data_IF_054011189539
#
_entry.id   IF_054011189539
#
_cell.length_a   1.000
_cell.length_b   1.000
_cell.length_c   1.000
_cell.angle_alpha   90.00
_cell.angle_beta   90.00
_cell.angle_gamma   90.00
#
_symmetry.space_group_name_H-M   'P 1'
#
loop_
_entity.id
_entity.type
_entity.pdbx_description
1 polymer ?
#
# COMPACT_ATOMS: atom_id res chain seq x y z
N UNK A 1 -12.73 2.76 19.68
CA UNK A 1 -12.28 3.12 18.18
C UNK A 1 -13.62 3.87 17.26
N UNK A 2 -14.96 3.16 17.40
CA UNK A 2 -15.86 3.34 16.91
C UNK A 2 -16.49 4.85 16.52
N UNK A 3 -16.11 5.75 17.39
CA UNK A 3 -16.30 6.80 17.40
C UNK A 3 -15.40 8.54 17.23
N UNK A 4 -14.32 7.44 16.85
CA UNK A 4 -12.80 8.51 16.87
C UNK A 4 -12.88 10.07 15.97
N UNK A 5 -13.84 9.51 14.92
CA UNK A 5 -14.35 10.48 13.68
C UNK A 5 -15.19 12.02 14.59
N UNK A 6 -15.83 11.50 15.72
CA UNK A 6 -16.25 12.42 16.81
C UNK A 6 -15.40 13.86 16.98
N UNK A 7 -14.32 12.84 17.82
CA UNK A 7 -13.29 13.77 18.35
C UNK A 7 -12.20 14.12 17.37
N UNK A 8 -12.15 14.01 16.42
CA UNK A 8 -10.91 14.49 15.42
C UNK A 8 -12.06 15.24 14.37
N UNK A 9 -13.01 14.77 14.29
CA UNK A 9 -13.86 16.26 13.55
C UNK A 9 -14.19 17.34 14.30
N UNK A 10 -14.11 17.20 15.43
CA UNK A 10 -14.31 18.78 16.41
C UNK A 10 -13.00 19.45 16.52
N UNK A 11 -11.84 18.64 16.83
CA UNK A 11 -10.48 19.24 16.74
C UNK A 11 -10.27 19.73 15.30
N UNK A 12 -10.48 19.14 14.30
CA UNK A 12 -10.07 19.79 12.80
C UNK A 12 -10.74 21.14 12.50
N UNK A 13 -12.36 21.86 13.06
CA UNK A 13 -13.41 22.49 13.22
C UNK A 13 -12.66 23.25 13.89
N UNK A 14 -12.07 23.41 15.68
CA UNK A 14 -11.64 24.22 16.68
C UNK A 14 -10.38 24.52 15.72
N UNK A 15 -9.71 23.91 15.10
CA UNK A 15 -8.25 24.43 14.96
C UNK A 15 -8.27 25.33 13.43
N UNK A 16 -9.76 25.21 12.65
CA UNK A 16 -10.09 25.49 10.91
C UNK A 16 -8.87 24.59 10.12
N UNK A 17 -8.66 23.04 10.24
CA UNK A 17 -7.78 22.83 9.45
C UNK A 17 -8.57 21.54 8.90
N UNK A 18 -8.12 21.38 7.39
CA UNK A 18 -8.32 20.97 6.08
C UNK A 18 -8.13 19.66 6.60
N UNK A 19 -9.13 18.42 6.25
CA UNK A 19 -8.62 16.87 6.01
C UNK A 19 -6.77 16.92 5.68
N UNK A 20 -6.27 17.06 4.80
CA UNK A 20 -5.45 17.55 4.16
C UNK A 20 -4.23 17.87 5.30
N UNK A 21 -4.50 18.08 6.29
CA UNK A 21 -3.60 18.62 7.69
C UNK A 21 -3.73 17.22 8.38
N UNK A 22 -4.47 16.03 8.38
CA UNK A 22 -4.81 15.49 9.03
C UNK A 22 -3.73 14.15 9.01
N UNK A 23 -2.89 13.46 9.87
CA UNK A 23 -2.23 12.24 9.32
C UNK A 23 -2.65 11.26 10.34
N UNK A 24 -3.34 10.21 10.19
CA UNK A 24 -3.97 9.19 11.10
C UNK A 24 -2.79 7.96 11.39
N UNK A 25 -2.83 7.58 12.29
CA UNK A 25 -1.75 6.35 12.50
C UNK A 25 -2.96 5.34 12.82
N UNK A 26 -2.90 4.21 12.11
CA UNK A 26 -3.69 2.57 13.04
C UNK A 26 -3.26 1.57 12.46
N UNK A 27 -3.33 0.83 13.01
CA UNK A 27 -3.47 -0.96 12.61
C UNK A 27 -3.88 -1.31 11.45
N UNK A 28 -2.97 -2.41 10.51
CA UNK A 28 -3.68 -2.56 9.57
C UNK A 28 -3.51 -3.99 9.48
N UNK A 29 -4.37 -5.09 9.44
CA UNK A 29 -4.32 -6.31 9.22
C UNK A 29 -4.33 -6.89 8.04
N UNK A 30 -4.50 -5.91 6.98
CA UNK A 30 -4.16 -6.42 5.62
C UNK A 30 -2.46 -6.53 5.19
N UNK A 31 -1.47 -5.67 5.91
CA UNK A 31 -0.09 -5.56 6.48
C UNK A 31 0.07 -6.44 7.31
N UNK A 32 1.42 -7.33 6.72
CA UNK A 32 2.24 -8.13 7.35
C UNK A 32 2.91 -7.11 8.19
N UNK A 33 3.02 -8.29 9.86
CA UNK A 33 3.78 -7.21 10.96
C UNK A 33 4.57 -6.40 10.85
N UNK A 34 5.01 -5.83 11.52
CA UNK A 34 6.31 -4.98 10.88
C UNK A 34 6.47 -3.95 9.70
N UNK A 35 5.17 -4.35 8.58
CA UNK A 35 4.79 -3.33 7.17
C UNK A 35 4.27 -1.95 7.64
N UNK A 36 5.46 -0.96 7.22
CA UNK A 36 4.35 -0.07 7.57
C UNK A 36 4.13 0.76 6.17
N UNK A 37 3.09 1.38 5.79
CA UNK A 37 2.78 2.03 4.31
C UNK A 37 1.94 3.28 4.94
N UNK A 38 2.11 4.50 3.98
CA UNK A 38 1.91 5.84 4.08
C UNK A 38 0.90 6.03 2.67
N UNK A 39 -0.42 6.54 3.27
CA UNK A 39 -1.23 6.54 2.02
C UNK A 39 -2.07 7.63 1.95
N UNK A 40 -2.73 8.60 0.87
CA UNK A 40 -3.84 9.41 1.14
C UNK A 40 -4.77 8.99 0.21
N UNK A 41 -6.16 8.98 1.25
CA UNK A 41 -7.53 8.60 0.84
C UNK A 41 -7.34 6.98 0.69
N UNK A 42 -8.66 6.70 -0.08
CA UNK A 42 -8.53 4.65 0.15
C UNK A 42 -10.00 4.56 1.39
N UNK A 43 -10.23 3.50 1.62
CA UNK A 43 -11.09 3.29 2.27
C UNK A 43 -10.87 2.69 3.34
N UNK A 44 -11.72 2.06 4.12
CA UNK A 44 -11.60 2.00 5.90
C UNK A 44 -10.90 0.45 5.88
N UNK A 45 -11.03 -0.25 4.86
CA UNK A 45 -10.24 -1.34 4.81
C UNK A 45 -11.39 -2.61 6.25
N UNK A 46 -12.37 -1.92 6.56
CA UNK A 46 -12.85 -2.70 8.06
C UNK A 46 -12.90 -2.00 9.29
N UNK A 47 -11.62 -1.47 8.59
CA UNK A 47 -11.20 -0.64 10.09
C UNK A 47 -12.41 -0.12 10.96
N UNK A 48 -12.96 -0.17 11.93
CA UNK A 48 -13.97 0.62 12.68
C UNK A 48 -13.48 2.17 12.84
N UNK A 49 -12.25 2.43 13.27
CA UNK A 49 -12.16 3.97 13.68
C UNK A 49 -11.98 4.48 12.47
N UNK A 50 -11.24 4.16 11.48
CA UNK A 50 -11.25 4.73 9.88
C UNK A 50 -12.56 4.92 9.49
N UNK A 51 -13.93 3.86 9.78
CA UNK A 51 -14.93 4.24 9.11
C UNK A 51 -15.05 5.30 9.59
N UNK A 52 -15.50 5.31 11.43
CA UNK A 52 -15.87 6.52 12.16
C UNK A 52 -15.05 8.09 11.26
N UNK A 53 -13.96 7.90 11.09
CA UNK A 53 -13.42 9.23 10.89
C UNK A 53 -13.66 9.54 9.06
N UNK A 54 -13.78 8.38 8.35
CA UNK A 54 -14.18 8.60 7.16
C UNK A 54 -15.56 9.50 7.13
N UNK A 55 -16.52 9.09 8.12
CA UNK A 55 -17.93 9.58 7.93
C UNK A 55 -18.45 11.12 8.26
N UNK A 56 -16.85 11.02 9.23
CA UNK A 56 -17.09 12.73 9.77
C UNK A 56 -15.98 14.04 9.65
N UNK A 57 -15.40 13.24 8.57
CA UNK A 57 -14.05 14.32 8.24
C UNK A 57 -13.37 13.85 6.83
N UNK A 58 -14.42 13.42 6.25
CA UNK A 58 -14.11 12.44 4.98
C UNK A 58 -13.26 11.51 4.77
N UNK A 59 -12.22 11.25 3.51
CA UNK A 59 -11.60 10.49 3.42
C UNK A 59 -9.91 10.91 2.96
N UNK A 60 -10.24 12.41 3.03
CA UNK A 60 -9.10 13.06 1.75
C UNK A 60 -7.90 13.33 2.95
N UNK A 61 -7.55 12.63 3.92
CA UNK A 61 -6.50 12.53 4.91
C UNK A 61 -5.28 11.79 4.82
N UNK A 62 -4.27 11.81 5.50
CA UNK A 62 -2.95 10.82 5.04
C UNK A 62 -3.19 9.97 5.96
N UNK A 63 -3.47 8.42 5.87
CA UNK A 63 -3.23 7.18 6.85
C UNK A 63 -1.50 6.63 6.48
N UNK A 64 -1.28 6.19 7.75
CA UNK A 64 -0.28 5.83 7.96
C UNK A 64 -0.97 4.23 9.01
N UNK A 65 -0.49 3.28 8.10
CA UNK A 65 -1.08 1.88 7.80
C UNK A 65 0.17 1.60 8.50
N UNK A 66 -0.22 0.81 9.79
CA UNK A 66 0.88 -0.40 10.46
C UNK A 66 0.68 -1.47 10.66
N UNK A 67 1.56 -2.25 10.18
CA UNK A 67 0.79 -3.43 9.99
C UNK A 67 1.38 -4.78 10.94
N UNK A 68 -0.36 -5.02 11.09
CA UNK A 68 -0.27 -5.86 12.57
C UNK A 68 -0.44 -7.53 12.38
N UNK A 69 -0.38 -7.95 11.03
CA UNK A 69 -0.89 -9.47 10.51
C UNK A 69 -2.24 -9.53 10.27
N UNK A 70 -2.90 -10.51 9.60
CA UNK A 70 -4.40 -10.93 9.63
C UNK A 70 -4.00 -12.48 10.58
N UNK A 71 -5.08 -12.36 11.51
CA UNK A 71 -5.14 -14.06 11.85
C UNK A 71 -5.47 -15.32 11.00
N UNK A 72 -5.33 -15.04 10.04
CA UNK A 72 -6.06 -16.30 8.95
C UNK A 72 -7.52 -16.07 8.95
N UNK A 73 -8.03 -15.88 9.62
CA UNK A 73 -9.57 -16.54 9.58
C UNK A 73 -10.03 -14.90 10.12
N UNK A 74 -11.32 -14.66 9.23
CA UNK A 74 -12.22 -13.58 9.65
C UNK A 74 -12.81 -13.57 11.05
N UNK A 75 -13.39 -14.78 11.68
CA UNK A 75 -13.78 -14.53 13.12
C UNK A 75 -13.36 -14.18 14.08
N UNK A 76 -11.78 -14.36 13.94
CA UNK A 76 -10.97 -14.03 14.96
C UNK A 76 -10.55 -12.60 15.02
N UNK A 77 -10.37 -11.78 13.56
CA UNK A 77 -10.17 -10.45 13.39
C UNK A 77 -10.41 -9.75 14.93
N UNK A 78 -11.55 -9.80 15.31
CA UNK A 78 -12.01 -9.24 16.53
C UNK A 78 -11.20 -9.30 17.92
N UNK A 79 -11.04 -10.69 17.92
CA UNK A 79 -10.00 -10.81 19.24
C UNK A 79 -8.43 -10.82 19.00
N UNK A 80 -8.04 -10.67 17.50
CA UNK A 80 -6.54 -10.35 17.31
C UNK A 80 -6.28 -8.88 17.36
N UNK A 81 -7.20 -7.48 16.66
CA UNK A 81 -6.90 -6.59 17.00
C UNK A 81 -7.32 -5.59 18.38
N UNK A 82 -7.83 -6.69 19.24
CA UNK A 82 -7.79 -6.17 20.76
C UNK A 82 -7.12 -6.97 21.70
N UNK A 83 -6.23 -7.74 21.25
CA UNK A 83 -5.53 -8.64 21.98
C UNK A 83 -4.53 -7.77 22.02
N UNK A 84 -3.51 -7.95 23.05
CA UNK A 84 -2.47 -7.91 23.57
C UNK A 84 -1.30 -8.34 22.39
N UNK A 85 0.01 -7.95 22.01
CA UNK A 85 0.54 -7.87 21.45
C UNK A 85 2.02 -9.11 22.10
N UNK A 86 2.07 -10.66 21.30
CA UNK A 86 3.40 -11.20 21.77
C UNK A 86 3.98 -10.61 22.62
N UNK A 87 5.06 -11.43 23.57
CA UNK A 87 6.31 -11.21 24.01
C UNK A 87 7.59 -11.40 22.70
N UNK A 88 7.45 -12.03 21.83
CA UNK A 88 8.13 -12.25 20.94
C UNK A 88 7.35 -10.80 19.75
N UNK A 89 6.80 -10.09 19.87
CA UNK A 89 5.90 -9.49 18.76
C UNK A 89 7.45 -7.85 19.73
N UNK A 90 7.26 -7.71 20.46
CA UNK A 90 7.91 -6.55 21.50
C UNK A 90 9.41 -6.15 20.26
N UNK A 91 10.30 -7.25 20.14
CA UNK A 91 11.26 -7.04 19.21
C UNK A 91 11.31 -6.07 18.06
N UNK A 92 10.39 -6.57 17.15
CA UNK A 92 9.72 -5.66 15.50
C UNK A 92 9.16 -4.24 16.64
N UNK A 93 7.93 -4.62 17.56
CA UNK A 93 7.58 -3.47 17.71
C UNK A 93 8.15 -2.07 18.34
N UNK A 94 8.77 -2.65 19.11
CA UNK A 94 9.48 -1.21 19.58
C UNK A 94 10.45 -0.69 18.29
N UNK A 95 11.11 -1.35 17.95
CA UNK A 95 12.10 -0.76 17.06
C UNK A 95 10.74 0.19 15.73
N UNK A 96 10.04 -0.58 15.39
CA UNK A 96 8.95 0.19 14.78
C UNK A 96 8.45 1.38 15.58
N UNK A 97 7.90 1.43 16.64
CA UNK A 97 7.58 2.38 17.54
C UNK A 97 8.47 3.90 17.42
N UNK A 98 9.58 3.52 17.60
CA UNK A 98 10.71 4.12 17.81
C UNK A 98 11.22 4.87 16.78
N UNK A 99 11.39 4.23 15.57
CA UNK A 99 11.44 4.75 13.98
C UNK A 99 10.06 5.85 13.72
N UNK A 100 9.09 5.31 14.15
CA UNK A 100 7.89 6.43 13.68
C UNK A 100 8.28 7.47 14.23
N UNK A 101 8.55 7.69 15.30
CA UNK A 101 8.62 8.83 16.76
C UNK A 101 9.76 9.73 15.94
N UNK A 102 11.04 9.32 15.64
CA UNK A 102 12.17 9.69 15.66
C UNK A 102 12.19 10.27 14.25
N UNK A 103 11.22 9.87 12.93
CA UNK A 103 10.92 10.31 11.34
C UNK A 103 9.60 11.20 11.40
N UNK A 104 8.75 11.43 12.77
CA UNK A 104 7.78 11.57 12.34
C UNK A 104 7.32 13.24 11.82
N UNK A 105 8.60 13.83 12.63
CA UNK A 105 8.79 15.11 11.80
C UNK A 105 8.65 15.09 10.04
N UNK A 106 9.16 14.16 9.47
CA UNK A 106 9.00 13.87 7.86
C UNK A 106 7.61 14.51 7.19
N UNK A 107 6.85 13.43 8.01
CA UNK A 107 5.07 13.60 7.87
C UNK A 107 4.93 15.11 7.55
N UNK A 108 5.32 15.74 8.95
CA UNK A 108 4.88 17.21 9.05
C UNK A 108 5.36 18.38 7.98
N UNK A 109 6.49 17.78 7.14
CA UNK A 109 7.21 18.19 6.09
C UNK A 109 6.70 18.19 4.77
N UNK A 110 5.66 16.52 4.82
CA UNK A 110 5.37 16.56 3.58
C UNK A 110 5.88 15.20 2.84
N UNK A 111 7.08 14.89 3.70
CA UNK A 111 7.81 13.46 3.11
C UNK A 111 7.75 12.54 3.52
N UNK A 112 6.49 11.80 2.99
CA UNK A 112 6.14 10.33 3.27
C UNK A 112 7.01 8.94 2.79
N UNK A 113 7.33 9.67 1.53
CA UNK A 113 8.57 8.44 0.75
C UNK A 113 9.95 8.48 1.63
N UNK A 114 10.44 9.70 2.25
CA UNK A 114 11.63 9.60 3.31
C UNK A 114 11.12 9.05 4.55
N UNK A 115 10.17 9.53 5.28
CA UNK A 115 9.65 8.84 6.71
C UNK A 115 9.62 7.44 6.12
N UNK A 116 8.71 6.51 5.02
CA UNK A 116 8.56 5.13 4.97
C UNK A 116 9.99 4.23 4.76
N UNK A 117 10.70 5.52 3.60
CA UNK A 117 11.96 4.45 4.09
C UNK A 117 13.32 4.49 5.04
N UNK A 118 13.16 5.38 6.10
CA UNK A 118 13.93 5.48 6.94
C UNK A 118 13.14 4.26 8.11
N UNK A 119 12.21 4.38 8.05
CA UNK A 119 11.01 3.20 9.27
C UNK A 119 11.76 1.80 8.94
N UNK A 120 11.79 1.66 7.12
CA UNK A 120 12.37 0.05 6.67
C UNK A 120 13.55 -0.32 6.98
N UNK A 121 14.44 1.26 7.30
CA UNK A 121 16.05 0.58 7.31
C UNK A 121 16.04 0.30 8.22
N UNK A 122 15.04 1.33 9.61
CA UNK A 122 15.57 0.83 10.83
C UNK A 122 14.57 -0.54 11.04
N UNK A 123 14.26 -0.92 10.91
CA UNK A 123 13.64 -1.88 10.85
C UNK A 123 14.26 -3.37 10.25
N UNK A 124 15.02 -3.15 9.36
CA UNK A 124 16.09 -3.64 8.63
C UNK A 124 17.50 -3.94 9.18
N UNK A 125 17.88 -3.04 9.72
CA UNK A 125 19.13 -2.87 10.62
C UNK A 125 19.24 -3.63 11.99
N UNK A 126 17.54 -2.87 12.61
CA UNK A 126 17.62 -3.92 14.28
C UNK A 126 17.18 -5.20 14.12
N UNK A 127 16.39 -5.61 12.95
CA UNK A 127 16.13 -6.87 12.98
C UNK A 127 16.67 -7.86 11.94
N UNK A 128 18.29 -7.74 12.32
CA UNK A 128 19.11 -8.63 11.17
C UNK A 128 18.54 -10.11 11.44
N UNK A 129 18.39 -11.04 10.74
CA UNK A 129 17.81 -12.63 11.08
C UNK A 129 19.46 -12.85 11.58
N UNK A 130 19.77 -13.44 12.64
CA UNK A 130 20.36 -13.95 13.73
C UNK A 130 21.01 -15.53 13.20
N UNK A 131 19.74 -15.99 12.14
CA UNK A 131 19.66 -17.30 12.31
C UNK A 131 19.21 -17.45 10.69
N UNK A 132 19.66 -18.99 10.28
CA UNK A 132 19.55 -19.79 8.44
C UNK A 132 18.05 -19.16 8.51
N UNK A 133 16.52 -19.76 9.49
CA UNK A 133 15.61 -20.44 9.61
C UNK A 133 14.64 -18.79 9.73
N UNK A 134 15.86 -17.67 10.40
CA UNK A 134 15.41 -15.78 10.15
C UNK A 134 14.76 -15.44 8.49
N UNK A 135 16.03 -16.39 7.98
CA UNK A 135 15.96 -15.43 6.30
C UNK A 135 14.71 -15.97 5.48
N UNK A 136 14.11 -14.83 5.09
CA UNK A 136 13.36 -14.82 4.34
C UNK A 136 13.26 -15.65 3.18
N UNK A 137 12.50 -16.98 2.91
CA UNK A 137 12.58 -17.89 2.10
C UNK A 137 13.10 -17.40 0.53
N UNK A 138 14.03 -17.92 -0.24
CA UNK A 138 14.68 -17.54 -1.42
C UNK A 138 13.55 -17.28 -2.24
N UNK A 139 13.32 -15.10 -2.63
CA UNK A 139 12.71 -15.29 -3.83
C UNK A 139 12.43 -16.05 -4.87
N UNK A 140 11.19 -16.66 -5.17
CA UNK A 140 11.12 -17.84 -6.48
C UNK A 140 11.66 -16.70 -7.82
N UNK A 141 12.72 -17.22 -8.32
CA UNK A 141 13.50 -16.70 -9.13
C UNK A 141 12.18 -16.00 -10.36
N UNK A 142 12.80 -14.64 -10.28
CA UNK A 142 11.99 -13.74 -11.02
C UNK A 142 11.63 -14.50 -12.05
N UNK A 143 10.58 -14.92 -13.03
CA UNK A 143 10.01 -15.42 -13.69
C UNK A 143 10.16 -14.22 -15.17
N UNK A 144 11.78 -14.34 -16.11
CA UNK A 144 11.72 -13.39 -16.28
C UNK A 144 10.08 -13.11 -17.08
N UNK A 145 9.42 -11.89 -17.15
CA UNK A 145 8.06 -11.84 -18.05
C UNK A 145 8.59 -12.45 -19.63
N UNK A 146 8.41 -12.81 -20.46
CA UNK A 146 8.27 -13.33 -21.15
C UNK A 146 7.23 -12.46 -22.28
N UNK A 147 7.66 -11.29 -21.79
CA UNK A 147 6.52 -9.83 -22.15
C UNK A 147 7.55 -8.89 -22.25
N UNK A 148 8.87 -9.27 -23.21
CA UNK A 148 9.16 -7.91 -24.10
C UNK A 148 10.23 -8.52 -24.90
N UNK A 149 10.12 -9.91 -25.70
CA UNK A 149 10.63 -9.88 -27.11
C UNK A 149 10.21 -8.93 -28.06
N UNK A 150 10.48 -8.16 -28.72
CA UNK A 150 10.07 -7.18 -29.54
C UNK A 150 9.74 -8.20 -30.85
N UNK A 151 8.47 -8.40 -30.95
CA UNK A 151 7.98 -9.34 -31.87
C UNK A 151 8.47 -9.34 -33.34
N UNK A 152 9.16 -10.14 -33.94
CA UNK A 152 9.74 -10.08 -35.08
C UNK A 152 8.88 -9.48 -35.78
N UNK A 153 9.20 -8.84 -36.95
CA UNK A 153 8.07 -7.92 -37.60
C UNK A 153 7.30 -9.31 -38.66
N UNK A 154 6.13 -9.62 -38.21
CA UNK A 154 5.74 -10.31 -38.96
C UNK A 154 5.91 -10.36 -40.86
N UNK A 155 6.58 -11.70 -41.44
CA UNK A 155 6.08 -11.17 -43.11
C UNK A 155 5.08 -10.09 -43.70
N UNK A 156 4.88 -9.56 -44.67
CA UNK A 156 3.99 -8.43 -44.43
C UNK A 156 2.59 -9.64 -45.49
N UNK A 157 1.87 -9.61 -45.34
CA UNK A 157 0.41 -10.75 -45.49
C UNK A 157 0.32 -10.34 -46.93
N UNK A 158 0.73 -11.19 -47.47
CA UNK A 158 0.50 -11.62 -49.13
C UNK A 158 -1.06 -11.18 -49.49
N UNK A 159 -1.01 -9.63 -50.47
CA UNK A 159 -2.50 -9.62 -50.17
C UNK A 159 -3.12 -10.11 -51.33
N UNK A 160 -3.84 -10.83 -51.18
CA UNK A 160 -4.74 -11.45 -52.55
C UNK A 160 -5.13 -10.61 -53.68
N UNK A 161 -4.48 -10.86 -54.66
CA UNK A 161 -4.46 -10.09 -55.98
C UNK A 161 -5.53 -10.39 -56.92
N UNK A 162 -6.38 -11.59 -56.44
CA UNK A 162 -8.21 -11.39 -57.48
C UNK A 162 -9.29 -11.05 -56.16
N UNK A 163 -10.30 -11.33 -56.82
CA UNK A 163 -11.50 -11.55 -55.74
C UNK A 163 -12.01 -10.26 -55.80
N UNK A 164 -13.35 -10.11 -55.01
CA UNK A 164 -13.84 -9.16 -54.24
C UNK A 164 -13.06 -7.83 -53.42
N UNK A 165 -12.75 -8.56 -52.58
CA UNK A 165 -11.89 -8.31 -51.23
C UNK A 165 -10.46 -8.08 -51.51
N UNK A 166 -9.93 -8.00 -52.77
CA UNK A 166 -8.70 -7.46 -53.80
C UNK A 166 -8.91 -5.96 -54.11
N UNK A 167 -9.89 -5.83 -55.07
CA UNK A 167 -10.62 -4.72 -55.62
C UNK A 167 -11.29 -3.53 -54.28
N UNK A 168 -11.90 -4.19 -53.53
CA UNK A 168 -11.93 -3.59 -52.30
C UNK A 168 -10.52 -2.67 -51.60
N UNK A 169 -9.54 -3.84 -51.37
CA UNK A 169 -8.31 -2.38 -50.98
C UNK A 169 -7.29 -1.96 -51.60
N UNK A 170 -7.43 -2.39 -53.29
CA UNK A 170 -6.92 -1.33 -54.07
C UNK A 170 -7.90 0.05 -54.05
N UNK A 171 -9.05 0.03 -53.97
CA UNK A 171 -9.76 1.51 -53.63
C UNK A 171 -9.30 1.88 -52.16
N UNK A 172 -8.95 0.93 -51.28
CA UNK A 172 -8.70 1.87 -50.22
C UNK A 172 -7.50 2.44 -50.12
N UNK A 173 -6.43 1.78 -50.55
CA UNK A 173 -4.71 2.09 -50.42
C UNK A 173 -4.18 2.07 -51.69
N UNK A 174 -4.77 3.04 -52.68
CA UNK A 174 -4.49 3.41 -54.25
C UNK A 174 -4.02 5.05 -54.15
N UNK A 175 -3.48 5.78 -53.68
CA UNK A 175 -3.20 6.81 -53.64
C UNK A 175 -3.26 7.35 -55.47
N UNK A 176 -4.16 7.85 -56.09
CA UNK A 176 -5.00 8.55 -56.56
C UNK A 176 -6.45 9.02 -56.99
#
# INVERSE_FOLDING_TARGET
MNLSGQSVGEALRFYKLEPAALTVFYDEIDLAAGKLRVKVGGGSGGHNGIRSLDQHVGNAYRRVRIGVGHPGVKEMVHGHVLGDFAKADREWLDVLLDAIADDAALLAKGDDSSFMNRVTIALREKLVPTGDDDRPPPKPPKQQSHVRQARPQQPAAKIPESGPMAAMLKKLFGKD
#
